data_IF_061273729403
#
_entry.id   IF_061273729403
#
_cell.length_a   1.000
_cell.length_b   1.000
_cell.length_c   1.000
_cell.angle_alpha   90.00
_cell.angle_beta   90.00
_cell.angle_gamma   90.00
#
_symmetry.space_group_name_H-M   'P 1'
#
loop_
_entity.id
_entity.type
_entity.pdbx_description
1 polymer ?
#
# COMPACT_ATOMS: atom_id res chain seq x y z
N UNK A 1 -17.04 -11.04 2.35
CA UNK A 1 -15.79 -11.62 1.65
C UNK A 1 -14.77 -12.13 2.80
N UNK A 2 -14.16 -13.61 2.25
CA UNK A 2 -13.55 -14.66 3.39
C UNK A 2 -12.09 -14.17 2.97
N UNK A 3 -11.13 -14.39 4.09
CA UNK A 3 -9.48 -14.21 4.06
C UNK A 3 -8.74 -14.38 2.88
N UNK A 4 -9.26 -16.21 2.18
CA UNK A 4 -9.04 -16.67 0.80
C UNK A 4 -9.32 -15.35 -0.16
N UNK A 5 -10.05 -15.14 -0.29
CA UNK A 5 -10.87 -13.96 -1.53
C UNK A 5 -10.05 -12.79 -1.31
N UNK A 6 -10.05 -12.13 0.00
CA UNK A 6 -8.77 -10.62 0.35
C UNK A 6 -7.51 -11.41 -0.56
N UNK A 7 -7.47 -12.29 0.40
CA UNK A 7 -5.29 -12.62 -0.07
C UNK A 7 -5.57 -13.16 -1.65
N UNK A 8 -6.63 -13.72 -2.68
CA UNK A 8 -6.69 -13.48 -3.70
C UNK A 8 -6.50 -12.05 -4.53
N UNK A 9 -7.23 -11.46 -4.39
CA UNK A 9 -7.77 -10.26 -4.61
C UNK A 9 -5.85 -9.46 -4.21
N UNK A 10 -5.37 -10.14 -3.50
CA UNK A 10 -3.81 -8.77 -2.78
C UNK A 10 -3.16 -9.72 -4.33
N UNK A 11 -2.84 -10.80 -4.40
CA UNK A 11 -1.72 -11.66 -4.58
C UNK A 11 -1.88 -11.69 -7.03
N UNK A 12 -3.43 -11.68 -7.26
CA UNK A 12 -3.93 -11.70 -8.22
C UNK A 12 -2.67 -10.43 -9.47
N UNK A 13 -2.52 -11.14 -10.34
CA UNK A 13 -1.91 -10.29 -11.31
C UNK A 13 -2.86 -9.17 -11.74
N UNK A 14 -2.07 -8.06 -11.90
CA UNK A 14 -2.91 -6.68 -11.89
C UNK A 14 -1.63 -5.67 -12.77
N UNK A 15 -2.18 -4.50 -13.53
CA UNK A 15 -1.08 -4.11 -14.50
C UNK A 15 -2.16 -2.03 -14.18
N UNK A 16 -0.98 -1.45 -14.07
CA UNK A 16 -1.22 -0.16 -13.72
C UNK A 16 -2.03 0.64 -15.08
N UNK A 17 -2.60 1.25 -15.58
CA UNK A 17 -3.77 1.66 -16.62
C UNK A 17 -3.61 3.25 -16.56
N UNK A 18 -3.11 3.71 -15.21
CA UNK A 18 -3.63 5.34 -15.19
C UNK A 18 -2.66 5.64 -14.41
N UNK A 19 -1.84 6.69 -14.38
CA UNK A 19 -0.92 7.60 -13.31
C UNK A 19 -1.49 8.46 -13.51
N UNK A 20 -1.71 9.29 -12.22
CA UNK A 20 -1.91 10.75 -11.79
C UNK A 20 -0.99 11.63 -12.53
N UNK A 21 0.00 11.61 -12.38
CA UNK A 21 1.37 12.09 -12.48
C UNK A 21 2.74 11.38 -12.75
N UNK A 22 3.80 11.78 -13.47
CA UNK A 22 5.25 10.91 -13.33
C UNK A 22 5.66 11.62 -11.78
N UNK A 23 4.80 12.48 -11.50
CA UNK A 23 5.81 13.01 -10.44
C UNK A 23 4.66 13.47 -9.60
N UNK A 24 5.44 13.33 -7.84
CA UNK A 24 4.34 14.07 -6.53
C UNK A 24 3.34 14.84 -6.42
N UNK A 25 2.10 14.63 -6.15
CA UNK A 25 1.50 16.01 -6.19
C UNK A 25 1.72 16.30 -4.50
N UNK A 26 1.76 17.73 -3.93
CA UNK A 26 1.90 17.84 -2.89
C UNK A 26 0.72 18.35 -2.10
N UNK A 27 0.23 17.29 -0.95
CA UNK A 27 -0.78 17.91 0.17
C UNK A 27 -0.03 17.94 1.38
N UNK A 28 -0.59 19.16 1.75
CA UNK A 28 0.32 19.89 2.73
C UNK A 28 1.19 19.11 3.38
N UNK A 29 1.50 18.54 4.48
CA UNK A 29 3.05 17.93 5.01
C UNK A 29 3.53 16.73 4.03
N UNK A 30 2.58 16.44 2.96
CA UNK A 30 2.94 14.99 2.62
C UNK A 30 3.20 15.20 0.88
N UNK A 31 3.69 14.34 0.25
CA UNK A 31 4.05 13.97 -0.90
C UNK A 31 3.05 12.84 -1.00
N UNK A 32 2.06 12.82 -2.48
CA UNK A 32 1.17 11.78 -3.00
C UNK A 32 1.52 11.65 -4.42
N UNK A 33 1.42 9.94 -4.51
CA UNK A 33 0.83 9.96 -6.32
C UNK A 33 -0.10 8.55 -6.38
N UNK A 34 -1.21 8.66 -7.48
CA UNK A 34 -2.07 7.61 -7.40
C UNK A 34 -1.85 7.02 -8.74
N UNK A 35 -2.39 5.82 -8.52
CA UNK A 35 -2.55 4.97 -9.85
C UNK A 35 -4.03 4.07 -9.67
N UNK A 36 -4.63 4.03 -10.92
CA UNK A 36 -5.60 3.30 -11.17
C UNK A 36 -4.90 1.75 -11.95
N UNK A 37 -5.47 0.27 -11.26
CA UNK A 37 -4.77 -0.46 -11.75
C UNK A 37 -6.21 -1.49 -11.88
N UNK A 38 -5.48 -2.42 -13.13
CA UNK A 38 -6.92 -3.41 -13.26
C UNK A 38 -6.32 -4.95 -13.21
N UNK A 39 -6.93 -5.95 -13.00
CA UNK A 39 -6.41 -7.28 -12.80
C UNK A 39 -6.58 -7.36 -14.70
N UNK A 40 -5.60 -8.53 -14.89
CA UNK A 40 -5.41 -8.92 -16.20
C UNK A 40 -6.76 -9.50 -17.26
N UNK A 41 -7.48 -9.80 -16.66
CA UNK A 41 -8.57 -10.48 -16.78
C UNK A 41 -9.87 -9.38 -16.81
N UNK A 42 -9.56 -8.07 -16.36
CA UNK A 42 -10.48 -7.15 -16.92
C UNK A 42 -11.62 -6.72 -15.60
N UNK A 43 -11.49 -8.04 -14.70
CA UNK A 43 -12.55 -7.84 -13.66
C UNK A 43 -12.93 -7.17 -12.68
N UNK A 44 -11.68 -6.92 -12.30
CA UNK A 44 -11.35 -5.68 -10.93
C UNK A 44 -10.17 -4.78 -11.19
N UNK A 45 -11.04 -3.42 -10.92
CA UNK A 45 -10.34 -2.53 -10.62
C UNK A 45 -9.78 -2.16 -9.03
N UNK A 46 -8.37 -1.52 -9.16
CA UNK A 46 -8.25 -1.39 -7.96
C UNK A 46 -7.56 0.47 -7.78
N UNK A 47 -7.06 0.88 -6.58
CA UNK A 47 -6.07 2.22 -6.14
C UNK A 47 -5.14 1.63 -6.11
N UNK A 48 -3.75 1.74 -6.51
CA UNK A 48 -2.46 2.00 -5.61
C UNK A 48 -2.24 3.42 -4.96
N UNK A 49 -1.72 3.74 -3.84
CA UNK A 49 -1.28 5.24 -3.51
C UNK A 49 -0.08 5.00 -2.72
N UNK A 50 0.57 5.91 -3.18
CA UNK A 50 2.11 6.56 -2.17
C UNK A 50 1.53 7.70 -1.39
N UNK A 51 1.50 7.71 -0.25
CA UNK A 51 2.30 8.69 0.83
C UNK A 51 3.56 8.85 1.62
N UNK A 52 4.18 10.46 1.52
CA UNK A 52 5.25 10.31 1.81
C UNK A 52 5.58 11.74 3.00
N UNK A 53 5.57 11.62 3.69
CA UNK A 53 5.73 13.14 4.72
C UNK A 53 7.18 13.64 4.15
N UNK A 54 6.70 14.88 3.96
CA UNK A 54 7.71 16.01 3.06
C UNK A 54 9.41 15.76 3.75
N UNK A 55 9.04 16.17 5.56
CA UNK A 55 10.51 15.90 6.38
C UNK A 55 10.19 14.86 6.40
N UNK A 56 10.03 13.88 7.04
CA UNK A 56 10.00 12.52 7.39
C UNK A 56 10.12 11.48 6.92
N UNK A 57 10.68 11.10 6.05
CA UNK A 57 10.82 10.12 4.71
C UNK A 57 10.47 9.09 5.07
N UNK A 58 11.36 8.69 6.35
CA UNK A 58 10.79 7.51 6.97
C UNK A 58 9.15 7.36 7.39
N UNK A 59 8.07 8.15 7.42
CA UNK A 59 7.21 8.07 7.09
C UNK A 59 5.89 8.42 6.43
N UNK A 60 5.99 7.06 5.93
CA UNK A 60 5.16 6.66 4.61
C UNK A 60 4.14 5.63 4.74
N UNK A 61 3.10 5.83 3.52
CA UNK A 61 1.97 4.50 3.57
C UNK A 61 2.19 4.09 1.74
N UNK A 62 2.61 3.08 1.84
CA UNK A 62 1.95 2.62 0.26
C UNK A 62 1.17 1.68 0.27
N UNK A 63 -0.22 1.79 -0.52
CA UNK A 63 -1.69 1.09 0.36
C UNK A 63 -2.18 0.42 -1.31
N UNK A 64 -2.89 -0.66 -1.09
CA UNK A 64 -4.12 -1.44 -2.46
C UNK A 64 -5.38 -1.04 -1.95
N UNK A 65 -5.97 -0.31 -2.64
CA UNK A 65 -7.67 -0.21 -2.43
C UNK A 65 -8.36 -0.93 -3.61
N UNK A 66 -9.16 -2.50 -3.12
CA UNK A 66 -10.10 -1.95 -4.25
C UNK A 66 -10.68 -1.35 -4.55
N UNK A 67 -11.22 -1.07 -6.10
CA UNK A 67 -12.37 -0.07 -6.20
C UNK A 67 -14.00 -0.55 -6.69
N UNK A 68 -14.65 -1.46 -6.08
CA UNK A 68 -15.89 -2.13 -6.08
C UNK A 68 -16.97 -0.72 -6.76
N UNK A 69 -16.51 0.08 -6.68
CA UNK A 69 -17.43 1.35 -7.25
C UNK A 69 -16.70 2.54 -7.46
N UNK A 70 -16.44 3.35 -8.19
CA UNK A 70 -15.62 4.90 -8.39
C UNK A 70 -15.26 5.66 -6.92
N UNK A 71 -15.99 5.99 -5.97
CA UNK A 71 -16.55 6.72 -4.62
C UNK A 71 -16.10 5.42 -3.74
N UNK A 72 -16.02 3.97 -3.58
CA UNK A 72 -15.51 3.01 -2.26
C UNK A 72 -14.72 2.49 -2.34
N UNK A 73 -13.75 2.96 -2.25
CA UNK A 73 -12.32 1.61 -2.02
C UNK A 73 -12.22 1.15 -0.75
N UNK A 74 -12.07 -0.12 -1.02
CA UNK A 74 -12.06 -1.01 0.35
C UNK A 74 -10.42 -1.42 0.84
N UNK A 75 -9.63 -0.73 1.38
CA UNK A 75 -8.41 -0.84 1.53
C UNK A 75 -8.28 -2.92 1.81
N UNK A 76 -7.02 -3.11 1.22
CA UNK A 76 -6.65 -4.43 0.68
C UNK A 76 -5.12 -4.68 1.74
N UNK A 77 -4.40 -3.74 1.41
CA UNK A 77 -2.87 -4.09 2.33
C UNK A 77 -2.20 -2.50 2.22
N UNK A 78 -1.39 -2.34 3.65
CA UNK A 78 -0.71 -1.07 3.52
C UNK A 78 0.54 -1.85 3.88
N UNK A 79 1.85 -1.19 3.29
CA UNK A 79 3.20 -0.95 3.81
C UNK A 79 3.16 0.22 4.23
N UNK A 80 3.63 0.54 5.49
CA UNK A 80 3.78 1.52 6.05
C UNK A 80 5.36 1.63 6.89
N UNK A 81 5.84 2.62 6.95
CA UNK A 81 6.86 2.79 7.55
C UNK A 81 6.65 3.51 9.26
N UNK A 82 7.73 3.67 9.66
CA UNK A 82 7.32 4.42 11.09
C UNK A 82 6.56 5.09 11.60
N UNK A 83 5.82 5.68 12.22
CA UNK A 83 4.65 6.69 12.38
C UNK A 83 4.22 6.26 13.86
N UNK A 84 3.86 7.81 14.62
CA UNK A 84 3.04 8.11 15.66
C UNK A 84 1.50 7.88 15.00
N UNK A 85 0.93 7.23 15.36
CA UNK A 85 -0.64 6.98 15.21
C UNK A 85 -1.50 7.67 16.90
N UNK A 86 -2.03 8.59 16.63
CA UNK A 86 -2.94 9.60 17.53
C UNK A 86 -3.93 8.68 17.50
N UNK A 87 -4.44 7.51 17.60
CA UNK A 87 -6.11 6.92 18.19
C UNK A 87 -6.57 7.73 19.26
N UNK A 88 -5.67 7.91 19.67
CA UNK A 88 -6.16 8.53 21.51
C UNK A 88 -5.32 9.23 21.81
N UNK A 89 -5.25 10.62 21.94
CA UNK A 89 -4.24 11.46 22.27
C UNK A 89 -3.92 11.02 23.86
N UNK A 90 -4.54 10.56 24.44
CA UNK A 90 -4.80 9.91 25.88
C UNK A 90 -3.38 8.58 26.36
N UNK A 91 -3.96 8.14 25.29
CA UNK A 91 -3.14 6.55 24.95
C UNK A 91 -3.08 6.41 23.67
N UNK A 92 -1.69 7.61 23.25
CA UNK A 92 -0.74 7.13 22.13
C UNK A 92 -0.58 5.20 21.62
N UNK A 93 -0.75 4.71 20.99
CA UNK A 93 -0.72 4.11 20.22
C UNK A 93 0.87 3.89 19.23
N UNK A 94 1.92 3.93 19.91
CA UNK A 94 3.07 4.43 18.53
C UNK A 94 3.21 3.23 17.78
N UNK A 95 3.53 3.38 16.48
CA UNK A 95 4.20 2.17 15.77
C UNK A 95 5.46 2.86 15.16
N UNK A 96 6.15 2.28 16.18
CA UNK A 96 7.57 2.87 16.25
C UNK A 96 8.86 1.60 15.10
N UNK A 97 7.88 0.70 14.54
CA UNK A 97 8.49 0.00 13.34
C UNK A 97 7.89 0.12 12.27
N UNK A 98 8.52 -0.32 11.21
CA UNK A 98 7.67 -0.69 9.72
C UNK A 98 7.23 -1.89 9.92
N UNK A 99 6.23 -1.63 9.97
CA UNK A 99 4.27 -2.98 9.60
C UNK A 99 3.55 -2.55 8.22
N UNK A 100 2.74 -3.55 8.16
CA UNK A 100 1.62 -3.97 7.53
C UNK A 100 0.71 -4.30 7.73
N UNK A 101 -0.41 -3.38 7.51
CA UNK A 101 -1.93 -3.79 7.69
C UNK A 101 -2.42 -4.21 6.44
N UNK A 102 -3.29 -5.11 7.07
CA UNK A 102 -4.16 -6.16 6.41
C UNK A 102 -5.80 -6.15 6.59
N UNK A 103 -6.53 -5.61 5.80
CA UNK A 103 -7.98 -6.11 6.19
C UNK A 103 -8.44 -7.38 6.47
N UNK A 104 -9.29 -7.55 7.40
CA UNK A 104 -9.57 -8.78 8.11
C UNK A 104 -10.86 -9.18 7.84
N UNK A 105 -11.69 -10.53 8.04
CA UNK A 105 -13.02 -10.75 7.70
C UNK A 105 -13.84 -9.77 8.82
N UNK A 106 -13.23 -9.55 10.08
CA UNK A 106 -13.90 -8.81 11.18
C UNK A 106 -14.22 -7.49 10.74
N UNK A 107 -13.27 -6.92 9.86
CA UNK A 107 -13.66 -5.42 9.05
C UNK A 107 -14.36 -5.37 8.46
N UNK A 108 -14.68 -6.25 7.52
CA UNK A 108 -15.06 -6.25 6.59
C UNK A 108 -17.20 -6.52 7.21
N UNK A 109 -17.12 -7.75 7.95
CA UNK A 109 -18.09 -7.52 8.88
C UNK A 109 -19.09 -6.02 9.63
N UNK A 110 -18.07 -5.46 10.25
CA UNK A 110 -18.40 -4.47 10.76
C UNK A 110 -18.53 -3.04 10.36
N UNK A 111 -18.13 -2.95 8.68
CA UNK A 111 -18.22 -2.16 7.85
C UNK A 111 -17.44 -0.84 8.38
N UNK A 112 -16.05 -1.73 8.93
CA UNK A 112 -14.85 -0.69 9.43
C UNK A 112 -13.64 -0.71 8.43
N UNK A 113 -14.16 0.91 7.72
CA UNK A 113 -13.29 0.72 6.32
C UNK A 113 -11.44 1.40 6.98
N UNK A 114 -11.16 0.61 8.00
CA UNK A 114 -9.95 1.18 8.69
C UNK A 114 -9.49 -0.74 8.47
N UNK A 115 -7.79 -0.36 8.42
CA UNK A 115 -7.08 -1.62 8.40
C UNK A 115 -7.08 -1.98 10.23
N UNK A 116 -7.65 -2.47 10.52
CA UNK A 116 -7.58 -2.53 12.18
C UNK A 116 -6.09 -3.54 12.55
N UNK A 117 -5.84 -4.81 12.05
CA UNK A 117 -4.80 -5.61 12.09
C UNK A 117 -3.76 -4.57 11.11
N UNK A 118 -2.54 -4.47 12.34
CA UNK A 118 -1.31 -4.22 11.50
C UNK A 118 -0.06 -5.35 12.49
N UNK A 119 1.07 -5.71 11.38
CA UNK A 119 1.96 -6.71 12.15
C UNK A 119 3.26 -5.81 11.63
N UNK A 120 3.98 -5.70 12.92
CA UNK A 120 5.87 -5.56 12.53
C UNK A 120 5.70 -6.58 11.63
N UNK A 121 7.15 -5.78 10.83
CA UNK A 121 7.67 -6.32 9.37
C UNK A 121 9.19 -6.03 10.21
N UNK A 122 9.92 -7.33 9.50
CA UNK A 122 11.37 -7.40 8.99
C UNK A 122 11.56 -7.39 7.34
N UNK A 123 10.54 -7.30 6.78
CA UNK A 123 10.75 -7.72 5.00
C UNK A 123 10.82 -6.30 4.19
N UNK A 124 10.60 -5.29 4.90
CA UNK A 124 11.61 -4.30 4.90
C UNK A 124 11.81 -2.96 5.53
N UNK A 125 13.10 -2.25 5.84
CA UNK A 125 13.72 -1.07 6.67
C UNK A 125 13.78 0.32 5.98
N UNK A 126 13.12 0.38 4.96
CA UNK A 126 12.96 1.37 4.13
C UNK A 126 11.83 1.94 3.39
N UNK A 127 11.52 3.18 2.43
CA UNK A 127 10.29 3.19 0.99
C UNK A 127 10.24 2.68 0.01
N UNK A 128 12.21 2.40 -0.45
CA UNK A 128 11.91 1.87 -1.43
C UNK A 128 12.29 0.30 -1.07
N UNK A 129 12.20 -0.35 -0.21
CA UNK A 129 12.51 -1.80 -0.14
C UNK A 129 10.44 -1.93 0.14
N UNK A 130 10.21 -1.46 1.25
CA UNK A 130 8.79 -1.23 1.43
C UNK A 130 7.87 -1.35 -0.97
N UNK A 131 8.22 -0.23 -0.98
CA UNK A 131 7.82 -0.56 -2.71
C UNK A 131 8.10 -1.59 -3.34
N UNK A 132 9.00 -2.01 -3.39
CA UNK A 132 10.12 -3.28 -3.70
C UNK A 132 8.74 -4.60 -3.73
N UNK A 133 8.67 -4.56 -1.98
CA UNK A 133 7.98 -5.42 -1.16
C UNK A 133 6.65 -5.60 -1.76
N UNK A 134 5.97 -4.31 -1.84
CA UNK A 134 4.87 -4.03 -2.39
C UNK A 134 4.63 -4.60 -3.48
N UNK A 135 5.02 -4.13 -4.22
CA UNK A 135 4.71 -4.79 -5.76
C UNK A 135 5.07 -6.08 -6.32
N UNK A 136 5.71 -6.41 -5.55
CA UNK A 136 6.43 -8.50 -5.43
C UNK A 136 4.74 -8.99 -4.96
N UNK A 137 4.56 -7.96 -3.66
CA UNK A 137 3.42 -8.61 -2.70
C UNK A 137 2.16 -9.02 -3.52
N UNK A 138 1.97 -7.85 -4.28
CA UNK A 138 0.54 -7.22 -5.27
C UNK A 138 0.91 -7.79 -6.37
N UNK A 139 1.75 -8.45 -7.17
CA UNK A 139 1.82 -8.88 -8.30
C UNK A 139 1.39 -7.64 -9.23
N UNK A 140 1.75 -6.71 -9.35
CA UNK A 140 2.06 -5.23 -10.24
C UNK A 140 3.16 -5.57 -11.39
N UNK A 141 2.57 -6.24 -12.62
CA UNK A 141 3.43 -6.47 -13.61
C UNK A 141 4.48 -5.51 -14.17
N UNK A 142 3.81 -4.67 -14.54
CA UNK A 142 4.27 -3.55 -15.40
C UNK A 142 4.63 -2.44 -14.54
N UNK A 143 5.57 -2.56 -13.42
CA UNK A 143 5.78 -1.53 -12.19
C UNK A 143 7.64 -0.93 -13.11
N UNK A 144 7.71 -1.75 -13.57
CA UNK A 144 8.73 -1.35 -14.35
C UNK A 144 8.59 0.01 -15.30
N UNK A 145 7.54 0.38 -15.43
CA UNK A 145 7.32 1.03 -16.73
C UNK A 145 6.77 2.61 -15.86
N UNK A 146 7.12 2.74 -14.13
CA UNK A 146 6.33 3.37 -13.78
C UNK A 146 7.72 3.85 -12.38
N UNK A 147 8.56 3.12 -12.06
CA UNK A 147 9.29 3.08 -11.37
C UNK A 147 10.51 2.47 -11.30
N UNK A 148 11.66 3.34 -10.90
CA UNK A 148 13.43 3.12 -11.42
C UNK A 148 13.17 1.87 -10.12
N UNK A 149 13.46 0.57 -10.26
CA UNK A 149 14.17 -0.08 -9.47
C UNK A 149 15.21 -0.40 -9.57
N UNK A 150 16.50 0.26 -8.67
CA UNK A 150 17.71 -0.11 -9.58
C UNK A 150 18.00 -1.62 -8.49
N UNK A 151 18.47 -2.34 -9.69
CA UNK A 151 18.92 -3.38 -9.50
C UNK A 151 20.32 -3.36 -8.21
N UNK A 152 19.81 -4.10 -6.89
CA UNK A 152 21.16 -4.50 -6.27
C UNK A 152 22.14 -4.56 -6.99
N UNK A 153 23.50 -3.54 -6.52
CA UNK A 153 24.83 -3.96 -6.77
C UNK A 153 25.46 -4.66 -6.28
N UNK A 154 24.80 -5.79 -5.14
CA UNK A 154 24.98 -6.94 -4.91
C UNK A 154 23.91 -8.21 -5.44
N UNK A 155 23.84 -8.42 -6.49
CA UNK A 155 23.34 -9.86 -7.17
C UNK A 155 23.54 -10.97 -6.66
N UNK A 156 23.25 -11.86 -5.81
CA UNK A 156 23.33 -13.28 -5.64
C UNK A 156 24.83 -13.36 -5.30
N UNK A 157 25.08 -13.61 -4.15
CA UNK A 157 26.43 -14.76 -3.38
C UNK A 157 25.81 -15.70 -3.13
#
# INVERSE_FOLDING_TARGET
>A
MIEREIERLIIMPKRIIESSSKEFSEEYQHFRRDFKLQSIDGNYKFRMFIRKHKEFQENFSIGLDLLPSPDKGMPLIRCNGPHYVTEDILKPSPHYDYHIHMIKNDDIEKDIRKLSFAEITDRYNSYKEALDYFIKRTNIINANDYFDFQKSLFGDL
#
